data_IF_060615648179
#
_entry.id   IF_060615648179
#
_cell.length_a   1.000
_cell.length_b   1.000
_cell.length_c   1.000
_cell.angle_alpha   90.00
_cell.angle_beta   90.00
_cell.angle_gamma   90.00
#
_symmetry.space_group_name_H-M   'P 1'
#
loop_
_entity.id
_entity.type
_entity.pdbx_description
1 polymer ?
#
# COMPACT_ATOMS: atom_id res chain seq x y z
N UNK A 1 23.76 0.95 -20.31
CA UNK A 1 22.07 1.79 -21.11
C UNK A 1 20.85 0.18 -20.79
N UNK A 2 20.05 -0.23 -19.45
CA UNK A 2 19.25 -0.98 -19.73
C UNK A 2 18.14 -0.47 -20.86
N UNK A 3 17.75 -1.08 -21.70
CA UNK A 3 16.42 -0.72 -22.93
C UNK A 3 15.05 -1.16 -21.89
N UNK A 4 14.57 -0.24 -21.42
CA UNK A 4 12.94 -0.17 -21.20
C UNK A 4 12.31 0.02 -22.04
N UNK A 5 11.35 -1.51 -22.02
CA UNK A 5 10.77 -1.85 -23.43
C UNK A 5 9.73 -1.65 -22.51
N UNK A 6 8.72 -0.70 -22.90
CA UNK A 6 7.54 -0.42 -22.24
C UNK A 6 6.56 -0.91 -22.96
N UNK A 7 5.70 -1.96 -22.61
CA UNK A 7 4.61 -2.74 -22.75
C UNK A 7 3.72 -2.27 -22.46
N UNK A 8 2.11 -1.82 -23.39
CA UNK A 8 0.95 -1.57 -22.58
C UNK A 8 0.39 -2.71 -22.41
N UNK A 9 -0.22 -2.72 -20.80
CA UNK A 9 -0.72 -3.44 -20.19
C UNK A 9 -0.62 -5.22 -20.93
N UNK A 10 0.45 -5.81 -20.33
CA UNK A 10 0.04 -6.98 -20.91
C UNK A 10 -1.24 -7.89 -20.23
N UNK A 11 -1.97 -8.83 -20.91
CA UNK A 11 -2.85 -9.31 -20.50
C UNK A 11 -2.85 -9.96 -19.45
N UNK A 12 -3.68 -9.84 -18.30
CA UNK A 12 -3.50 -10.43 -17.10
C UNK A 12 -3.74 -11.70 -17.36
N UNK A 13 -3.31 -13.20 -16.40
CA UNK A 13 -3.50 -14.12 -15.92
C UNK A 13 -4.57 -14.34 -15.72
N UNK A 14 -5.05 -15.70 -15.53
CA UNK A 14 -6.47 -15.87 -14.55
C UNK A 14 -6.26 -15.32 -12.80
N UNK A 15 -5.13 -15.14 -12.70
CA UNK A 15 -5.13 -14.57 -11.22
C UNK A 15 -4.33 -12.56 -11.55
N UNK A 16 -4.68 -12.54 -12.43
CA UNK A 16 -3.66 -11.53 -12.44
C UNK A 16 -3.61 -9.85 -12.18
N UNK A 17 -4.87 -9.52 -11.35
CA UNK A 17 -4.64 -8.33 -10.89
C UNK A 17 -4.53 -8.49 -9.37
N UNK A 18 -3.39 -8.33 -9.29
CA UNK A 18 -3.17 -8.29 -7.47
C UNK A 18 -2.79 -7.04 -6.94
N UNK A 19 -3.84 -6.20 -7.08
CA UNK A 19 -4.02 -4.83 -6.58
C UNK A 19 -5.31 -4.57 -6.09
N UNK A 20 -5.64 -4.16 -5.13
CA UNK A 20 -7.28 -3.48 -4.86
C UNK A 20 -7.51 -2.25 -4.36
N UNK A 21 -7.83 -1.25 -4.68
CA UNK A 21 -8.64 0.36 -4.19
C UNK A 21 -9.28 -0.08 -3.36
N UNK A 22 -9.84 0.20 -2.38
CA UNK A 22 -11.02 0.14 -1.62
C UNK A 22 -11.41 1.11 -0.88
N UNK A 23 -12.62 1.91 -0.76
CA UNK A 23 -13.13 3.02 -0.21
C UNK A 23 -13.61 2.57 1.50
N UNK A 24 -12.99 2.41 2.41
CA UNK A 24 -13.94 1.78 3.62
C UNK A 24 -14.97 2.35 4.38
N UNK A 25 -14.37 4.04 4.53
CA UNK A 25 -15.33 4.74 5.35
C UNK A 25 -15.26 4.63 6.41
N UNK A 26 -14.11 4.40 7.45
CA UNK A 26 -13.69 3.67 8.52
C UNK A 26 -13.67 4.40 9.48
N UNK A 27 -14.03 4.64 10.89
CA UNK A 27 -13.80 5.85 11.66
C UNK A 27 -13.55 4.98 13.20
N UNK A 28 -12.30 5.41 13.27
CA UNK A 28 -11.73 5.07 14.57
C UNK A 28 -12.34 6.16 15.55
N UNK A 29 -12.46 5.27 17.48
CA UNK A 29 -13.38 5.54 17.89
C UNK A 29 -12.29 6.32 18.48
N UNK A 30 -12.91 7.33 19.48
CA UNK A 30 -11.99 8.52 20.15
C UNK A 30 -12.27 9.66 19.38
N UNK A 31 -11.54 10.98 19.81
CA UNK A 31 -11.04 12.27 19.48
C UNK A 31 -9.91 12.60 19.11
N UNK A 32 -9.63 13.16 18.26
CA UNK A 32 -7.75 13.60 18.04
C UNK A 32 -7.94 14.85 17.63
N UNK A 33 -7.24 15.64 18.72
CA UNK A 33 -7.18 17.44 18.16
C UNK A 33 -6.52 17.43 16.59
N UNK A 34 -5.41 17.37 16.63
CA UNK A 34 -4.65 16.95 14.91
C UNK A 34 -4.17 15.95 14.64
N UNK A 35 -3.31 15.85 13.26
CA UNK A 35 -3.02 14.42 12.70
C UNK A 35 -1.37 14.40 13.44
N UNK A 36 -0.99 15.31 13.56
CA UNK A 36 0.16 15.85 14.82
C UNK A 36 0.13 14.68 15.98
N UNK A 37 -0.74 14.90 16.82
CA UNK A 37 -1.25 13.88 17.99
C UNK A 37 -1.07 12.62 17.82
N UNK A 38 -1.43 12.02 16.65
CA UNK A 38 -1.37 10.62 15.90
C UNK A 38 -0.35 10.16 15.64
N UNK A 39 0.05 9.10 17.06
CA UNK A 39 1.12 8.31 16.90
C UNK A 39 0.90 7.46 16.47
N UNK A 40 1.08 7.37 14.83
CA UNK A 40 0.73 5.96 13.76
C UNK A 40 1.86 4.91 14.84
N UNK A 41 2.93 4.68 15.03
CA UNK A 41 4.16 3.32 15.33
C UNK A 41 3.04 3.24 16.38
N UNK A 42 2.07 3.92 17.02
CA UNK A 42 1.50 2.82 18.45
C UNK A 42 -0.09 2.96 18.54
N UNK A 43 -0.82 3.39 17.38
CA UNK A 43 -2.17 2.85 16.78
C UNK A 43 -2.34 1.01 16.66
N UNK A 44 -3.31 1.02 17.23
CA UNK A 44 -4.76 -0.25 16.48
C UNK A 44 -4.95 -0.01 15.12
N UNK A 45 -4.00 -1.00 14.22
CA UNK A 45 -4.38 -0.49 12.73
C UNK A 45 -5.40 -1.82 12.07
N UNK A 46 -6.39 -1.37 11.22
CA UNK A 46 -7.56 -2.15 10.64
C UNK A 46 -6.77 -1.80 9.33
N UNK A 47 -6.88 -3.56 8.37
CA UNK A 47 -6.96 -3.30 6.81
C UNK A 47 -8.33 -3.78 6.56
N UNK A 48 -8.66 -3.04 5.19
CA UNK A 48 -9.55 -2.97 4.26
C UNK A 48 -9.44 -4.05 2.85
N UNK A 49 -9.55 -5.78 2.80
CA UNK A 49 -9.23 -6.38 1.96
C UNK A 49 -10.56 -6.66 1.11
N UNK A 50 -11.05 -6.31 0.29
CA UNK A 50 -11.92 -6.00 -0.77
C UNK A 50 -13.65 -5.85 0.80
N UNK A 51 -13.93 -6.71 0.91
CA UNK A 51 -15.28 -6.74 1.69
C UNK A 51 -15.22 -7.37 3.12
N UNK A 52 -13.15 -7.91 3.30
CA UNK A 52 -12.95 -8.22 5.06
C UNK A 52 -12.69 -6.64 5.37
N UNK A 53 -12.69 -6.31 6.87
CA UNK A 53 -12.08 -5.59 7.63
C UNK A 53 -11.50 -6.39 8.79
N UNK A 54 -10.49 -6.17 8.95
CA UNK A 54 -9.30 -7.31 9.76
C UNK A 54 -8.61 -6.29 10.71
N UNK A 55 -8.52 -6.56 11.65
CA UNK A 55 -7.65 -5.75 13.26
C UNK A 55 -6.32 -6.73 13.18
N UNK A 56 -5.41 -5.98 12.96
CA UNK A 56 -4.39 -6.37 12.43
C UNK A 56 -3.02 -5.86 14.01
N UNK A 57 -4.02 -5.37 14.90
CA UNK A 57 -3.70 -4.94 16.39
C UNK A 57 -2.71 -4.01 16.43
N UNK A 58 -2.34 -3.70 17.75
CA UNK A 58 -1.82 -2.57 17.64
C UNK A 58 -0.19 -2.79 17.85
N UNK A 59 0.54 -1.77 17.07
CA UNK A 59 2.07 -1.33 16.89
C UNK A 59 2.57 -1.18 18.09
N UNK A 60 3.69 -1.48 17.93
CA UNK A 60 4.46 -1.08 19.05
C UNK A 60 5.57 -0.21 18.44
N UNK A 61 5.82 1.00 18.16
CA UNK A 61 6.65 1.54 17.68
C UNK A 61 7.04 1.22 16.03
N UNK A 62 5.81 0.90 15.64
CA UNK A 62 5.66 0.65 14.54
C UNK A 62 6.26 -0.55 14.12
N UNK A 63 5.82 -1.20 14.90
CA UNK A 63 5.72 -2.62 14.32
C UNK A 63 4.59 -3.99 15.09
N UNK A 64 4.12 -4.46 14.47
CA UNK A 64 3.26 -6.23 15.36
C UNK A 64 3.90 -6.98 14.70
N UNK A 65 3.89 -8.41 15.50
CA UNK A 65 4.05 -9.48 15.35
C UNK A 65 2.50 -10.31 16.15
N UNK A 66 1.82 -11.10 15.21
CA UNK A 66 1.81 -12.39 15.69
C UNK A 66 1.54 -13.43 15.36
N UNK A 67 1.99 -14.55 16.28
CA UNK A 67 1.83 -15.71 16.10
C UNK A 67 0.24 -16.87 15.96
N UNK A 68 0.10 -17.45 15.32
CA UNK A 68 -1.23 -17.68 14.98
C UNK A 68 -0.94 -19.24 14.27
N UNK A 69 -0.84 -20.57 14.93
CA UNK A 69 -0.66 -21.65 14.39
C UNK A 69 0.94 -21.80 13.87
N UNK A 70 0.89 -22.41 12.69
CA UNK A 70 2.47 -22.52 11.93
C UNK A 70 2.65 -20.89 11.35
N UNK A 71 2.08 -20.17 11.54
CA UNK A 71 2.32 -18.59 10.90
C UNK A 71 3.04 -17.84 12.01
N UNK A 72 3.86 -16.91 11.42
CA UNK A 72 4.08 -15.65 11.97
C UNK A 72 3.91 -14.63 10.93
N UNK A 73 2.76 -13.89 11.46
CA UNK A 73 2.48 -12.62 10.80
C UNK A 73 3.09 -11.10 11.30
N UNK A 74 3.81 -10.11 10.14
CA UNK A 74 4.37 -9.22 10.71
C UNK A 74 4.01 -8.01 10.38
N UNK A 75 3.66 -6.65 10.64
CA UNK A 75 2.96 -5.75 10.10
C UNK A 75 4.19 -4.58 10.43
N UNK A 76 4.30 -3.56 9.62
CA UNK A 76 5.53 -2.93 9.36
C UNK A 76 4.99 -1.54 8.95
N UNK A 77 5.34 -0.31 10.10
CA UNK A 77 4.61 1.12 9.24
C UNK A 77 5.75 1.25 8.48
N UNK A 78 5.77 1.87 7.22
CA UNK A 78 6.90 1.96 6.32
C UNK A 78 7.42 3.65 5.95
N UNK A 79 5.91 4.24 5.93
CA UNK A 79 5.74 5.68 6.14
C UNK A 79 4.64 6.67 6.48
N UNK A 80 4.36 7.51 6.98
CA UNK A 80 3.78 8.32 7.11
C UNK A 80 3.89 9.77 6.82
N UNK A 81 3.11 10.37 5.91
CA UNK A 81 2.75 11.91 4.50
C UNK A 81 1.95 12.13 5.34
N UNK A 82 1.96 13.42 5.31
CA UNK A 82 1.12 14.75 4.97
C UNK A 82 0.41 15.39 3.79
N UNK A 83 -0.80 15.01 3.71
CA UNK A 83 -1.54 15.32 2.35
C UNK A 83 -2.07 16.63 2.33
N UNK A 84 -1.01 17.94 2.03
CA UNK A 84 -1.73 19.33 2.12
C UNK A 84 -2.65 19.35 0.46
N UNK A 85 -3.68 19.44 0.76
CA UNK A 85 -4.31 19.99 -0.50
C UNK A 85 -4.62 21.37 -0.59
N UNK A 86 -4.61 22.07 -1.70
CA UNK A 86 -4.31 23.88 -1.41
C UNK A 86 -5.92 24.61 -1.35
N UNK A 87 -6.83 23.80 -1.57
CA UNK A 87 -8.21 24.77 -0.84
C UNK A 87 -8.24 24.29 0.50
N UNK A 88 -7.74 23.65 1.64
CA UNK A 88 -7.54 23.37 3.08
C UNK A 88 -6.72 24.49 3.67
N UNK A 89 -6.40 25.19 2.77
CA UNK A 89 -5.49 26.65 3.80
C UNK A 89 -6.81 27.76 3.52
N UNK A 90 -8.03 27.31 2.86
CA UNK A 90 -8.69 28.28 2.37
C UNK A 90 -10.51 27.94 3.39
N UNK A 91 -10.08 26.71 3.85
CA UNK A 91 -11.02 26.10 5.11
C UNK A 91 -10.60 25.44 5.95
N UNK A 92 -9.73 25.02 6.61
CA UNK A 92 -9.60 24.17 7.64
C UNK A 92 -10.48 23.15 8.13
N UNK A 93 -11.62 22.53 7.54
CA UNK A 93 -12.52 21.72 7.88
C UNK A 93 -11.38 20.25 8.00
N UNK A 94 -10.69 19.96 7.21
CA UNK A 94 -10.23 18.91 7.13
C UNK A 94 -8.97 18.39 7.00
N UNK A 95 -7.58 17.42 7.42
CA UNK A 95 -6.50 17.08 7.26
C UNK A 95 -6.54 15.38 6.82
N UNK A 96 -5.52 15.18 5.99
CA UNK A 96 -5.25 14.06 5.56
C UNK A 96 -3.44 13.70 5.41
N UNK A 97 -3.38 12.43 5.58
CA UNK A 97 -2.57 11.82 5.55
C UNK A 97 -2.04 10.39 4.58
N UNK A 98 -1.14 10.42 4.37
CA UNK A 98 -0.75 8.68 3.94
C UNK A 98 -0.20 8.04 4.76
N UNK A 99 -0.20 6.97 4.71
CA UNK A 99 0.17 5.94 5.79
C UNK A 99 0.29 4.33 5.22
N UNK A 100 1.50 3.99 4.95
CA UNK A 100 1.75 3.20 4.62
C UNK A 100 2.33 1.75 5.27
N UNK A 101 1.73 1.23 4.94
CA UNK A 101 2.35 -0.36 5.82
C UNK A 101 2.79 -1.46 4.54
N UNK A 102 3.82 -2.26 5.40
CA UNK A 102 3.80 -4.19 4.61
C UNK A 102 3.57 -4.68 5.62
N UNK A 103 2.59 -6.19 5.11
CA UNK A 103 2.60 -6.93 6.03
C UNK A 103 3.48 -8.49 5.28
N UNK A 104 3.95 -9.41 6.16
CA UNK A 104 4.62 -10.32 5.32
C UNK A 104 3.92 -11.56 6.67
N UNK A 105 3.60 -12.33 5.86
CA UNK A 105 3.54 -14.34 6.79
C UNK A 105 4.35 -15.10 6.43
N UNK A 106 4.93 -15.27 7.28
CA UNK A 106 5.84 -16.48 7.58
C UNK A 106 5.26 -18.28 7.38
N UNK A 107 4.94 -18.80 6.58
CA UNK A 107 4.27 -20.22 7.03
C UNK A 107 4.79 -21.00 5.76
N UNK A 108 3.75 -22.14 5.78
CA UNK A 108 4.07 -23.09 4.63
C UNK A 108 4.00 -22.23 3.24
N UNK A 109 3.34 -21.45 3.21
CA UNK A 109 3.30 -20.57 1.74
C UNK A 109 3.47 -19.04 2.41
N UNK A 110 4.46 -18.59 2.10
CA UNK A 110 5.29 -17.22 2.53
C UNK A 110 4.06 -15.89 1.77
N UNK A 111 2.98 -15.28 2.20
CA UNK A 111 2.65 -13.95 1.55
C UNK A 111 3.47 -12.67 2.08
N UNK A 112 3.36 -12.16 0.83
CA UNK A 112 4.09 -10.83 1.51
C UNK A 112 2.82 -9.48 0.80
N UNK A 113 2.65 -8.10 1.60
CA UNK A 113 1.44 -7.51 0.76
C UNK A 113 2.10 -6.04 1.53
N UNK A 114 1.81 -4.81 0.36
CA UNK A 114 1.74 -3.65 0.90
C UNK A 114 0.46 -2.85 0.83
N UNK A 115 0.32 -1.74 2.25
CA UNK A 115 -1.25 -1.02 1.44
C UNK A 115 -0.81 -0.01 2.10
N UNK A 116 -1.38 0.97 1.18
CA UNK A 116 -1.14 2.11 1.57
C UNK A 116 -2.22 2.78 1.94
N UNK A 117 -2.85 3.56 3.13
CA UNK A 117 -4.11 4.19 3.24
C UNK A 117 -4.03 5.90 3.42
N UNK A 118 -5.22 6.51 3.21
CA UNK A 118 -5.62 7.84 3.18
C UNK A 118 -6.48 7.75 4.13
N UNK A 119 -5.76 8.37 5.40
CA UNK A 119 -6.26 8.91 6.76
C UNK A 119 -7.01 10.22 7.00
N UNK A 120 -8.27 10.50 7.22
CA UNK A 120 -8.83 11.45 7.36
C UNK A 120 -8.80 12.26 8.99
N UNK A 121 -8.55 13.37 8.81
CA UNK A 121 -8.76 13.65 10.37
C UNK A 121 -9.88 15.01 9.88
N UNK A 122 -11.20 15.25 10.67
CA UNK A 122 -12.80 16.33 10.63
C UNK A 122 -13.07 15.70 11.65
N UNK A 123 -13.56 16.87 12.05
CA UNK A 123 -14.54 17.49 13.36
C UNK A 123 -14.11 16.34 14.49
N UNK A 124 -12.96 16.18 14.40
CA UNK A 124 -11.47 15.56 15.76
C UNK A 124 -11.83 14.22 15.70
N UNK A 125 -12.71 13.54 14.32
CA UNK A 125 -12.81 12.15 14.07
C UNK A 125 -11.67 11.80 13.19
N UNK A 126 -11.01 10.94 13.36
CA UNK A 126 -9.79 10.16 12.69
C UNK A 126 -10.81 9.39 11.61
N UNK A 127 -10.79 8.76 10.35
CA UNK A 127 -10.77 8.00 9.65
C UNK A 127 -10.36 7.41 8.37
N UNK A 128 -10.91 6.52 7.95
CA UNK A 128 -9.74 5.62 6.94
C UNK A 128 -10.74 5.67 5.76
N UNK A 129 -10.31 6.83 4.82
CA UNK A 129 -10.98 6.92 3.27
C UNK A 129 -10.68 5.96 2.40
N UNK A 130 -9.69 5.93 2.03
CA UNK A 130 -8.82 5.21 1.35
C UNK A 130 -7.99 3.90 1.77
N UNK A 131 -7.85 2.50 0.82
CA UNK A 131 -6.77 1.59 1.23
C UNK A 131 -6.50 1.00 -0.50
N UNK A 132 -5.28 1.57 -0.52
CA UNK A 132 -4.50 0.61 -1.78
C UNK A 132 -3.77 -0.63 -1.79
N UNK A 133 -3.58 -1.87 -1.88
CA UNK A 133 -3.26 -3.06 -1.30
C UNK A 133 -2.72 -3.00 -2.57
N UNK A 134 -1.08 -3.98 -2.57
CA UNK A 134 -0.89 -4.45 -3.97
C UNK A 134 0.35 -5.55 -3.23
N UNK A 135 0.29 -6.19 -3.92
CA UNK A 135 1.34 -7.40 -3.61
C UNK A 135 2.72 -7.35 -3.78
N UNK A 136 3.46 -7.91 -3.11
CA UNK A 136 4.95 -7.40 -2.82
C UNK A 136 5.36 -8.62 -3.13
N UNK A 137 5.18 -10.36 -3.41
CA UNK A 137 5.58 -11.07 -3.75
C UNK A 137 6.74 -11.36 -4.86
N UNK A 138 7.90 -10.39 -5.13
CA UNK A 138 8.71 -10.92 -5.62
C UNK A 138 9.92 -9.88 -5.51
N UNK A 139 11.27 -9.97 -5.62
CA UNK A 139 11.94 -9.15 -5.24
C UNK A 139 13.27 -8.76 -6.26
N UNK A 140 13.83 -7.76 -6.29
CA UNK A 140 14.55 -7.60 -7.51
C UNK A 140 15.32 -6.34 -6.66
N UNK A 141 15.32 -6.19 -5.59
CA UNK A 141 16.26 -5.16 -5.21
C UNK A 141 15.99 -3.68 -4.62
N UNK A 142 14.66 -3.47 -5.03
CA UNK A 142 14.21 -2.27 -5.75
C UNK A 142 12.46 -2.39 -4.42
N UNK A 143 12.85 -0.90 -3.81
CA UNK A 143 11.35 -0.52 -3.06
C UNK A 143 10.04 -0.95 -3.68
N UNK A 144 9.21 -1.83 -3.09
CA UNK A 144 7.67 -1.75 -3.63
C UNK A 144 6.80 -0.56 -3.54
N UNK A 145 7.07 0.66 -2.79
CA UNK A 145 6.44 1.64 -3.21
C UNK A 145 7.20 3.23 -2.46
N UNK A 146 7.27 4.22 -3.34
CA UNK A 146 7.79 5.53 -3.39
C UNK A 146 7.05 6.91 -3.36
N UNK A 147 6.67 7.45 -2.51
CA UNK A 147 6.40 8.68 -2.52
C UNK A 147 6.60 9.98 -2.37
N UNK A 148 6.46 10.85 -3.14
CA UNK A 148 7.43 11.98 -3.72
C UNK A 148 6.01 13.51 -2.97
N UNK A 149 6.32 14.22 -2.10
CA UNK A 149 5.72 15.15 -1.83
C UNK A 149 5.59 16.24 -2.51
N UNK A 150 6.89 16.57 -3.36
CA UNK A 150 6.62 17.29 -4.43
C UNK A 150 5.73 17.10 -5.65
N UNK A 151 5.22 16.38 -6.22
CA UNK A 151 4.51 15.79 -7.10
C UNK A 151 3.24 15.46 -5.90
N UNK A 152 2.93 14.90 -4.93
CA UNK A 152 2.38 14.32 -4.84
C UNK A 152 1.41 12.89 -5.21
N UNK A 153 2.69 12.13 -5.53
CA UNK A 153 2.34 10.95 -6.20
C UNK A 153 3.22 9.85 -5.53
N UNK A 154 2.56 9.05 -5.15
CA UNK A 154 2.34 7.80 -5.07
C UNK A 154 2.61 6.42 -5.67
N UNK A 155 4.18 6.03 -5.98
CA UNK A 155 4.06 4.80 -6.75
C UNK A 155 4.33 3.56 -5.91
N UNK A 156 3.50 2.85 -6.56
CA UNK A 156 3.47 1.35 -5.82
C UNK A 156 3.86 0.25 -6.94
N UNK A 157 4.60 -0.52 -6.49
CA UNK A 157 4.70 -1.85 -7.39
C UNK A 157 3.86 -3.54 -7.07
N UNK A 158 3.11 -4.02 -7.77
CA UNK A 158 2.79 -5.11 -7.16
C UNK A 158 3.10 -5.59 -8.39
N UNK A 159 3.42 -7.58 -7.99
CA UNK A 159 3.47 -8.33 -8.45
C UNK A 159 2.33 -8.65 -9.25
N UNK A 160 2.35 -9.18 -10.74
CA UNK A 160 1.60 -9.84 -11.86
C UNK A 160 1.91 -10.75 -12.12
N UNK A 161 0.90 -11.95 -12.43
CA UNK A 161 1.08 -13.36 -13.29
C UNK A 161 0.80 -13.21 -14.97
N UNK A 162 1.80 -13.56 -15.53
CA UNK A 162 1.65 -13.48 -16.61
C UNK A 162 0.76 -15.11 -16.97
N UNK A 163 0.45 -15.19 -18.31
CA UNK A 163 -0.72 -16.01 -18.96
C UNK A 163 0.24 -17.71 -18.69
N UNK A 164 1.64 -17.60 -18.81
CA UNK A 164 2.29 -18.75 -18.71
C UNK A 164 2.99 -18.74 -17.25
N UNK A 165 2.70 -17.76 -16.34
CA UNK A 165 3.71 -17.91 -14.73
C UNK A 165 2.89 -19.23 -14.27
N UNK A 166 3.96 -20.12 -13.59
CA UNK A 166 3.66 -20.77 -12.74
C UNK A 166 3.56 -20.11 -11.46
N UNK A 167 2.44 -20.98 -10.78
CA UNK A 167 1.90 -20.40 -9.69
C UNK A 167 2.89 -19.61 -8.80
N UNK A 168 4.17 -20.56 -8.33
CA UNK A 168 4.88 -19.81 -7.72
C UNK A 168 6.33 -18.82 -8.11
N UNK A 169 5.75 -18.43 -9.20
CA UNK A 169 6.91 -17.87 -10.06
C UNK A 169 6.36 -16.91 -10.96
N UNK A 170 6.05 -15.57 -10.41
CA UNK A 170 5.87 -14.64 -11.36
C UNK A 170 6.99 -14.18 -11.91
N UNK A 171 6.80 -13.53 -13.13
CA UNK A 171 7.63 -13.01 -14.18
C UNK A 171 7.39 -11.83 -14.56
N UNK A 172 6.58 -10.89 -13.71
CA UNK A 172 6.42 -9.43 -14.54
C UNK A 172 5.84 -8.79 -12.69
N UNK A 173 5.66 -7.32 -12.75
CA UNK A 173 5.10 -6.36 -12.05
C UNK A 173 4.27 -5.07 -12.59
N UNK A 174 2.94 -4.88 -12.24
CA UNK A 174 2.58 -3.63 -12.50
C UNK A 174 3.61 -2.18 -11.77
N UNK A 175 4.22 -1.24 -12.29
CA UNK A 175 4.00 -0.46 -11.74
C UNK A 175 2.71 0.88 -11.89
N UNK A 176 2.39 0.91 -10.40
CA UNK A 176 1.19 1.88 -10.11
C UNK A 176 1.50 3.48 -9.80
N UNK A 177 0.86 4.32 -10.76
CA UNK A 177 1.52 5.53 -10.39
C UNK A 177 -0.01 6.12 -10.22
N UNK A 178 -0.22 6.93 -8.89
CA UNK A 178 -1.09 7.31 -8.04
C UNK A 178 -0.83 9.17 -8.23
N UNK A 179 -1.84 9.67 -8.24
CA UNK A 179 -1.53 11.26 -7.58
C UNK A 179 -2.86 11.61 -7.14
N UNK A 180 -2.84 12.20 -5.88
CA UNK A 180 -3.61 13.14 -4.87
C UNK A 180 -4.14 14.15 -5.40
N UNK A 181 -5.73 13.83 -5.55
CA UNK A 181 -6.19 14.94 -6.11
C UNK A 181 -7.27 15.73 -4.87
N UNK A 182 -6.78 15.74 -3.61
CA UNK A 182 -7.18 16.71 -3.03
C UNK A 182 -8.12 15.52 -1.88
N UNK A 183 -8.42 14.88 -2.12
CA UNK A 183 -9.61 13.80 -1.09
C UNK A 183 -9.12 12.17 -1.30
N UNK A 184 -8.70 11.98 -2.15
CA UNK A 184 -8.02 10.86 -2.63
C UNK A 184 -6.71 9.93 -3.67
N UNK A 185 -6.10 9.29 -3.45
CA UNK A 185 -5.50 8.97 -5.00
C UNK A 185 -5.93 8.30 -6.00
N UNK A 186 -5.97 9.16 -7.00
CA UNK A 186 -6.45 8.88 -8.80
C UNK A 186 -5.35 7.81 -8.98
N UNK A 187 -5.91 6.67 -9.57
CA UNK A 187 -5.04 5.79 -10.35
C UNK A 187 -4.82 6.38 -11.81
N UNK A 188 -3.36 6.86 -12.12
CA UNK A 188 -3.21 7.97 -13.56
C UNK A 188 -2.45 7.02 -14.08
N UNK A 189 -1.57 5.85 -13.68
CA UNK A 189 -0.70 5.31 -14.89
C UNK A 189 -0.20 3.78 -14.64
N UNK A 190 -0.34 2.78 -15.26
CA UNK A 190 -0.15 1.51 -15.01
C UNK A 190 1.23 0.62 -15.99
N UNK A 191 2.60 0.76 -15.73
CA UNK A 191 3.12 0.16 -16.33
C UNK A 191 3.74 -1.74 -16.02
N UNK A 192 3.62 -2.45 -17.04
CA UNK A 192 4.00 -3.39 -16.29
C UNK A 192 5.43 -3.61 -16.83
N UNK A 193 6.69 -4.64 -16.19
CA UNK A 193 7.94 -4.72 -16.48
C UNK A 193 8.06 -6.35 -16.10
N UNK A 194 8.77 -6.48 -16.36
CA UNK A 194 9.39 -8.18 -16.51
C UNK A 194 10.52 -8.34 -14.99
N UNK A 195 10.19 -9.05 -14.61
CA UNK A 195 11.40 -9.27 -13.48
C UNK A 195 12.41 -10.30 -14.30
N UNK A 196 13.65 -9.48 -14.60
CA UNK A 196 15.24 -10.05 -15.09
C UNK A 196 15.58 -11.25 -13.67
N UNK A 197 15.14 -12.26 -13.51
CA UNK A 197 15.68 -13.53 -13.17
C UNK A 197 17.34 -13.68 -13.47
N UNK A 198 17.73 -13.27 -14.43
CA UNK A 198 19.26 -13.60 -15.01
C UNK A 198 20.12 -12.80 -14.08
N UNK A 199 19.71 -11.95 -13.07
CA UNK A 199 20.42 -11.36 -12.13
C UNK A 199 20.94 -12.03 -11.24
N UNK A 200 20.59 -12.92 -10.97
CA UNK A 200 20.53 -14.10 -9.22
C UNK A 200 21.93 -15.17 -9.61
N UNK A 201 22.10 -15.53 -10.71
CA UNK A 201 23.47 -16.19 -10.86
C UNK A 201 25.16 -14.96 -10.91
N UNK A 202 25.35 -14.82 -9.72
CA UNK A 202 26.73 -14.12 -9.54
C UNK A 202 26.94 -14.20 -8.08
#
# INVERSE_FOLDING_TARGET
MQKIEVVHPLPYGDEGKLYTISKPGFMYPGEFGSLEEIDARNLVIHSFDGRRHEVCGRLKQGHWEAREDACTNYLRLVGVHRLSNKAEAESGDAQYMLVIFEFSGVCGSSDSTGFAQVWKLSERRLGVEQQIDYNTHFNDGVKFQEFSPRSRRLVVRSSHYLFNDAHCCISAYDELTFHWIGSEYALERIETKRINRAARAK
#
